data_IF_784259314767
#
_entry.id   IF_784259314767
#
_cell.length_a   1.000
_cell.length_b   1.000
_cell.length_c   1.000
_cell.angle_alpha   90.00
_cell.angle_beta   90.00
_cell.angle_gamma   90.00
#
_symmetry.space_group_name_H-M   'P 1'
#
loop_
_entity.id
_entity.type
_entity.pdbx_description
1 polymer ?
#
# COMPACT_ATOMS: atom_id res chain seq x y z
N UNK A 1 15.94 13.14 -12.94
CA UNK A 1 16.60 12.06 -12.21
C UNK A 1 15.28 12.64 -11.03
N UNK A 2 14.03 12.82 -10.65
CA UNK A 2 13.14 12.78 -9.78
C UNK A 2 13.21 11.98 -8.17
N UNK A 3 13.75 12.60 -6.90
CA UNK A 3 13.61 11.75 -5.79
C UNK A 3 12.60 11.69 -5.45
N UNK A 4 11.59 10.57 -5.55
CA UNK A 4 10.40 9.88 -5.20
C UNK A 4 10.74 10.30 -3.55
N UNK A 5 9.61 11.42 -3.10
CA UNK A 5 9.29 11.99 -1.81
C UNK A 5 9.54 11.00 -0.53
N UNK A 6 9.96 10.73 0.25
CA UNK A 6 10.19 10.26 1.57
C UNK A 6 8.91 10.35 2.35
N UNK A 7 8.06 11.14 1.89
CA UNK A 7 6.63 11.86 2.57
C UNK A 7 5.62 11.06 2.86
N UNK A 8 5.23 9.56 1.97
CA UNK A 8 4.71 8.51 2.39
C UNK A 8 4.38 7.67 2.87
N UNK A 9 5.77 7.64 3.95
CA UNK A 9 5.75 7.06 5.51
C UNK A 9 6.21 8.33 6.26
N UNK A 10 4.83 8.27 7.46
CA UNK A 10 5.81 8.83 8.97
C UNK A 10 6.30 7.47 9.34
N UNK A 11 7.79 7.67 9.40
CA UNK A 11 8.22 6.65 10.60
C UNK A 11 8.55 7.30 11.83
N UNK A 12 7.32 6.77 12.55
CA UNK A 12 7.80 7.55 14.10
C UNK A 12 8.55 6.66 14.65
N UNK A 13 9.73 7.12 15.08
CA UNK A 13 10.48 6.50 15.88
C UNK A 13 10.36 7.29 17.49
N UNK A 14 9.29 6.65 18.29
CA UNK A 14 9.12 6.77 19.50
C UNK A 14 10.24 6.15 20.64
N UNK A 15 11.66 6.90 20.96
CA UNK A 15 11.98 6.84 22.40
C UNK A 15 11.01 7.51 23.45
N UNK A 16 9.63 7.14 23.16
CA UNK A 16 8.49 7.22 24.35
C UNK A 16 8.22 8.18 24.68
N UNK A 17 8.66 9.20 24.47
CA UNK A 17 8.65 11.01 24.79
C UNK A 17 7.48 11.65 23.98
N UNK A 18 8.24 11.79 22.60
CA UNK A 18 7.40 12.45 21.50
C UNK A 18 6.55 12.00 20.67
N UNK A 19 5.36 11.19 21.15
CA UNK A 19 4.39 10.77 20.50
C UNK A 19 3.69 11.60 19.75
N UNK A 20 3.09 11.87 18.62
CA UNK A 20 1.94 12.24 17.78
C UNK A 20 1.64 13.51 17.58
N UNK A 21 2.60 13.60 15.94
CA UNK A 21 2.36 14.10 14.87
C UNK A 21 2.01 12.33 14.07
N UNK A 22 0.54 11.95 14.19
CA UNK A 22 0.10 11.60 13.40
C UNK A 22 0.09 12.30 11.87
N UNK A 23 0.39 11.46 10.88
CA UNK A 23 -0.40 11.89 9.34
C UNK A 23 -1.73 11.86 9.60
N UNK A 24 -2.45 12.96 9.33
CA UNK A 24 -3.66 13.20 9.28
C UNK A 24 -3.87 12.19 8.10
N UNK A 25 -4.78 10.89 8.85
CA UNK A 25 -4.96 10.16 7.94
C UNK A 25 -4.75 8.93 7.15
N UNK A 26 -3.63 8.09 8.54
CA UNK A 26 -2.57 7.74 8.00
C UNK A 26 -3.57 6.31 8.47
N UNK A 27 -3.28 5.08 7.90
CA UNK A 27 -3.80 3.60 8.85
C UNK A 27 -2.55 2.75 9.11
N UNK A 28 -2.98 2.39 10.53
CA UNK A 28 -1.85 1.37 10.41
C UNK A 28 -1.11 -0.04 9.65
N UNK A 29 -0.32 -0.14 8.91
CA UNK A 29 -0.38 -1.30 8.16
C UNK A 29 -0.56 -3.08 8.44
N UNK A 30 -0.45 -2.74 9.47
CA UNK A 30 -1.41 -4.19 10.04
C UNK A 30 -2.88 -4.17 9.82
N UNK A 31 -3.60 -3.51 10.03
CA UNK A 31 -4.85 -2.79 10.00
C UNK A 31 -5.26 -3.52 8.66
N UNK A 32 -4.80 -2.59 7.70
CA UNK A 32 -4.93 -2.87 6.31
C UNK A 32 -5.34 -4.31 5.32
N UNK A 33 -4.53 -5.25 5.82
CA UNK A 33 -5.13 -6.50 5.06
C UNK A 33 -5.97 -7.07 5.91
N UNK A 34 -6.92 -6.93 6.78
CA UNK A 34 -7.63 -6.87 7.32
C UNK A 34 -9.01 -6.14 7.15
N UNK A 35 -8.91 -4.82 7.18
CA UNK A 35 -10.01 -3.77 6.60
C UNK A 35 -9.90 -4.32 5.16
N UNK A 36 -9.40 -4.68 4.07
CA UNK A 36 -9.27 -4.55 2.55
C UNK A 36 -10.04 -6.58 2.65
N UNK A 37 -9.89 -7.32 3.16
CA UNK A 37 -10.49 -8.69 3.28
C UNK A 37 -12.47 -8.15 3.67
N UNK A 38 -12.60 -7.42 5.00
CA UNK A 38 -13.73 -7.14 5.35
C UNK A 38 -14.37 -6.64 3.99
N UNK A 39 -13.95 -5.48 3.01
CA UNK A 39 -14.38 -4.71 1.86
C UNK A 39 -14.54 -5.59 1.28
N UNK A 40 -13.51 -6.26 0.90
CA UNK A 40 -14.08 -7.94 0.00
C UNK A 40 -15.40 -8.73 0.40
N UNK A 41 -15.00 -9.00 1.38
CA UNK A 41 -15.74 -10.02 2.13
C UNK A 41 -17.50 -9.27 1.44
N UNK A 42 -17.64 -8.18 2.54
CA UNK A 42 -18.68 -7.29 1.74
C UNK A 42 -19.57 -6.82 -0.16
N UNK A 43 -18.60 -7.25 -0.76
CA UNK A 43 -18.39 -6.65 -2.15
C UNK A 43 -18.44 -5.58 -2.40
N UNK A 44 -17.50 -4.65 -1.74
CA UNK A 44 -17.47 -3.46 -2.08
C UNK A 44 -15.82 -3.64 -2.98
N UNK A 45 -15.52 -4.18 -2.60
CA UNK A 45 -14.34 -4.58 -3.58
C UNK A 45 -13.79 -5.85 -4.09
N UNK A 46 -13.56 -6.20 -5.65
CA UNK A 46 -13.52 -6.70 -5.95
C UNK A 46 -12.35 -7.88 -5.22
N UNK A 47 -12.50 -9.17 -5.33
CA UNK A 47 -11.83 -10.06 -4.47
C UNK A 47 -10.55 -10.59 -5.97
N UNK A 48 -9.62 -10.70 -5.58
CA UNK A 48 -8.26 -10.94 -6.92
C UNK A 48 -8.80 -12.26 -7.45
N UNK A 49 -8.95 -12.30 -8.08
CA UNK A 49 -8.60 -13.62 -9.27
C UNK A 49 -7.22 -13.52 -9.07
N UNK A 50 -6.67 -14.61 -9.00
CA UNK A 50 -5.56 -15.24 -9.57
C UNK A 50 -5.00 -14.31 -10.83
N UNK A 51 -3.73 -13.28 -10.76
CA UNK A 51 -3.26 -13.09 -11.42
C UNK A 51 -4.06 -11.56 -11.82
N UNK A 52 -5.20 -11.24 -11.34
CA UNK A 52 -5.54 -10.04 -12.01
C UNK A 52 -5.44 -8.77 -11.60
N UNK A 53 -5.19 -8.75 -10.19
CA UNK A 53 -4.57 -7.53 -9.70
C UNK A 53 -4.08 -7.85 -8.32
N UNK A 54 -2.90 -6.93 -7.75
CA UNK A 54 -2.20 -7.13 -7.02
C UNK A 54 -2.83 -6.32 -5.37
N UNK A 55 -2.82 -7.13 -4.33
CA UNK A 55 -3.55 -6.22 -3.57
C UNK A 55 -2.99 -5.33 -2.78
N UNK A 56 -3.83 -4.75 -2.06
CA UNK A 56 -3.09 -2.73 -1.28
C UNK A 56 -1.88 -3.44 -0.44
N UNK A 57 -2.65 -4.25 0.70
CA UNK A 57 -1.94 -4.68 1.79
C UNK A 57 -0.48 -5.05 1.25
N UNK A 58 -0.07 -5.93 -0.58
CA UNK A 58 1.02 -6.60 -0.32
C UNK A 58 1.87 -5.16 -0.80
N UNK A 59 1.14 -4.43 -1.84
CA UNK A 59 1.72 -2.61 -1.90
C UNK A 59 2.40 -2.62 -0.76
N UNK A 60 1.89 -2.36 0.30
CA UNK A 60 2.24 -1.69 1.28
C UNK A 60 3.30 -2.15 1.79
N UNK A 61 3.34 -3.74 1.67
CA UNK A 61 5.00 -4.44 1.98
C UNK A 61 5.48 -4.17 1.88
N UNK A 62 5.39 -4.16 0.33
CA UNK A 62 7.14 -3.90 -0.89
C UNK A 62 7.23 -2.38 -0.11
N UNK A 63 6.50 -1.61 -0.06
CA UNK A 63 7.20 0.32 0.13
C UNK A 63 7.87 -0.51 2.15
N UNK A 64 7.21 -1.12 2.91
CA UNK A 64 7.66 -1.27 3.86
C UNK A 64 9.45 -1.70 3.95
N UNK A 65 9.03 -2.65 2.88
CA UNK A 65 10.83 -3.52 2.39
C UNK A 65 11.38 -2.76 2.03
N UNK A 66 11.33 -1.47 0.99
CA UNK A 66 11.93 -0.53 0.33
C UNK A 66 12.44 0.48 1.71
N UNK A 67 11.79 0.60 2.21
CA UNK A 67 11.63 1.71 3.44
C UNK A 67 12.95 1.09 4.43
N UNK A 68 12.54 -0.14 4.83
CA UNK A 68 13.87 -0.74 5.49
C UNK A 68 15.05 -0.68 4.96
N UNK A 69 15.23 -1.04 3.83
CA UNK A 69 16.44 -1.14 3.03
C UNK A 69 17.41 -0.05 2.84
N UNK A 70 16.12 0.99 2.65
CA UNK A 70 16.99 2.63 2.26
C UNK A 70 17.73 3.17 3.66
N UNK A 71 16.73 2.79 4.41
CA UNK A 71 17.98 2.63 6.23
C UNK A 71 18.57 1.59 6.62
N UNK A 72 19.29 0.93 5.51
CA UNK A 72 20.22 -0.42 5.75
C UNK A 72 19.31 -1.11 6.92
N UNK A 73 18.57 -1.76 6.96
CA UNK A 73 17.41 -2.16 7.89
C UNK A 73 17.24 -3.65 7.53
N UNK A 74 17.04 -4.63 7.73
CA UNK A 74 16.98 -6.36 7.26
C UNK A 74 15.05 -5.96 7.93
N UNK A 75 14.40 -6.97 7.32
CA UNK A 75 13.15 -7.58 7.90
C UNK A 75 12.64 -7.78 9.13
N UNK A 76 14.33 -8.32 9.62
CA UNK A 76 14.04 -8.64 10.71
C UNK A 76 13.63 -7.82 12.05
N UNK A 77 14.10 -6.51 11.62
CA UNK A 77 14.08 -4.96 12.74
C UNK A 77 12.30 -5.11 11.97
N UNK A 78 11.85 -5.28 11.59
CA UNK A 78 10.51 -4.20 11.21
C UNK A 78 9.27 -4.30 12.82
N UNK A 79 9.77 -5.33 13.02
CA UNK A 79 8.80 -5.34 15.00
C UNK A 79 9.19 -4.33 15.30
N UNK A 80 9.91 -3.38 15.26
CA UNK A 80 11.02 -2.28 16.11
C UNK A 80 10.25 -0.75 15.44
N UNK A 81 9.42 -0.58 14.63
CA UNK A 81 9.07 0.08 13.88
C UNK A 81 7.21 -0.03 13.92
N UNK A 82 6.26 0.90 13.77
CA UNK A 82 5.15 1.51 13.42
C UNK A 82 5.44 1.98 11.89
N UNK A 83 4.59 1.17 11.27
CA UNK A 83 4.51 1.51 9.24
C UNK A 83 2.99 1.83 9.26
N UNK A 84 3.23 3.34 8.97
CA UNK A 84 1.13 4.66 9.21
C UNK A 84 1.69 4.41 7.71
N UNK A 85 0.32 4.49 7.17
CA UNK A 85 0.31 4.35 5.14
C UNK A 85 -0.81 5.72 5.05
N UNK A 86 -0.47 6.74 4.13
CA UNK A 86 -1.29 7.08 3.59
C UNK A 86 -2.09 6.10 2.18
N UNK A 87 -3.24 6.12 2.44
CA UNK A 87 -3.87 5.22 1.46
C UNK A 87 -3.88 5.85 0.46
N UNK A 88 -5.05 7.23 0.14
CA UNK A 88 -4.72 7.89 -1.04
C UNK A 88 -3.49 8.61 -2.01
N UNK A 89 -2.53 8.48 -1.11
CA UNK A 89 -1.02 8.82 -1.59
C UNK A 89 -0.87 7.67 -2.06
N UNK A 90 -0.76 6.46 -1.58
CA UNK A 90 0.12 4.98 -2.18
C UNK A 90 -0.92 4.67 -3.20
N UNK A 91 -2.05 4.92 -3.39
CA UNK A 91 -2.93 4.58 -4.91
C UNK A 91 -2.38 5.26 -5.79
N UNK A 92 -2.31 6.67 -5.48
CA UNK A 92 -2.33 7.52 -6.55
C UNK A 92 -0.76 7.48 -6.79
N UNK A 93 0.51 7.00 -6.35
CA UNK A 93 1.41 6.96 -6.35
C UNK A 93 1.36 5.44 -7.61
N UNK A 94 0.77 4.31 -6.85
CA UNK A 94 0.50 3.08 -7.79
C UNK A 94 0.08 3.17 -9.04
N UNK A 95 -1.15 4.14 -9.31
CA UNK A 95 -1.82 4.38 -10.45
C UNK A 95 -0.83 4.67 -11.69
N UNK A 96 -0.10 5.99 -11.21
CA UNK A 96 0.78 6.44 -12.06
C UNK A 96 2.19 5.60 -12.32
N UNK A 97 2.49 5.05 -11.16
CA UNK A 97 3.88 3.80 -12.08
C UNK A 97 2.78 2.57 -12.78
N UNK A 98 2.33 2.37 -12.84
CA UNK A 98 1.22 1.24 -14.00
C UNK A 98 0.83 2.17 -15.57
N UNK A 99 0.67 3.45 -15.05
CA UNK A 99 0.66 4.21 -16.43
C UNK A 99 1.89 4.91 -16.81
N UNK A 100 3.07 4.21 -16.29
CA UNK A 100 4.90 4.75 -16.60
C UNK A 100 5.23 3.05 -16.92
N UNK A 101 4.52 2.27 -17.00
CA UNK A 101 5.19 1.29 -17.96
C UNK A 101 6.17 1.59 -18.38
N UNK A 102 7.64 1.76 -17.99
CA UNK A 102 9.22 1.32 -18.63
C UNK A 102 9.13 -0.04 -19.68
N UNK A 103 9.59 0.00 -20.63
CA UNK A 103 9.68 -1.29 -21.77
C UNK A 103 11.17 -1.29 -21.05
N UNK A 104 11.71 -0.32 -21.11
CA UNK A 104 13.11 -0.92 -21.27
C UNK A 104 13.52 -1.38 -19.15
N UNK A 105 12.81 -1.30 -18.20
CA UNK A 105 13.27 -1.72 -16.88
C UNK A 105 13.29 -3.01 -16.99
N UNK A 106 14.40 -3.81 -16.36
CA UNK A 106 14.76 -4.62 -16.43
C UNK A 106 14.32 -5.61 -15.20
N UNK A 107 13.61 -5.23 -14.30
CA UNK A 107 12.78 -5.28 -13.22
C UNK A 107 11.41 -5.46 -13.24
N UNK A 108 10.95 -5.69 -14.45
CA UNK A 108 9.42 -6.15 -14.57
C UNK A 108 8.84 -7.15 -13.40
N UNK A 109 8.33 -6.90 -13.10
CA UNK A 109 7.33 -7.73 -12.04
C UNK A 109 6.66 -8.83 -13.06
N UNK A 110 7.58 -10.36 -12.94
CA UNK A 110 6.83 -11.11 -13.84
C UNK A 110 5.79 -11.41 -13.15
N UNK A 111 4.97 -11.15 -12.62
CA UNK A 111 3.37 -10.82 -12.23
C UNK A 111 2.46 -9.83 -13.24
N UNK A 112 3.57 -9.08 -13.55
CA UNK A 112 3.01 -7.75 -14.79
C UNK A 112 2.54 -8.21 -15.89
N UNK A 113 2.99 -9.57 -16.48
CA UNK A 113 2.91 -10.07 -17.77
C UNK A 113 3.53 -11.23 -18.27
N UNK A 114 3.98 -12.30 -17.89
CA UNK A 114 4.70 -13.25 -19.21
C UNK A 114 3.74 -14.37 -19.07
N UNK A 115 2.97 -14.61 -18.86
CA UNK A 115 1.75 -16.00 -19.45
C UNK A 115 1.28 -15.28 -21.13
N UNK A 116 2.13 -16.04 -21.76
CA UNK A 116 1.62 -16.30 -23.06
C UNK A 116 0.55 -15.43 -23.56
N UNK A 117 1.15 -14.64 -24.20
CA UNK A 117 0.57 -13.37 -25.30
C UNK A 117 0.18 -11.79 -24.67
N UNK A 118 1.18 -10.81 -25.67
CA UNK A 118 0.75 -9.34 -25.27
C UNK A 118 -0.71 -8.88 -25.45
N UNK A 119 -1.27 -9.56 -24.69
CA UNK A 119 -2.66 -9.03 -24.47
C UNK A 119 -2.87 -8.54 -23.29
N UNK A 120 -2.38 -9.27 -22.43
CA UNK A 120 -2.55 -9.46 -20.75
C UNK A 120 -2.05 -8.13 -19.57
N UNK A 121 -1.00 -7.99 -20.25
CA UNK A 121 -0.46 -6.49 -19.36
C UNK A 121 -1.23 -5.60 -19.12
N UNK A 122 -1.68 -5.10 -20.45
CA UNK A 122 -2.68 -3.63 -20.05
C UNK A 122 -3.91 -4.58 -19.94
N UNK A 123 -4.36 -5.27 -20.16
CA UNK A 123 -5.62 -5.60 -19.12
C UNK A 123 -5.66 -5.76 -17.67
N UNK A 124 -4.03 -6.65 -17.07
CA UNK A 124 -3.99 -6.91 -15.56
C UNK A 124 -3.53 -4.79 -15.11
N UNK A 125 -3.23 -4.60 -15.83
CA UNK A 125 -3.17 -2.93 -15.35
C UNK A 125 -4.62 -2.33 -15.13
N UNK A 126 -5.28 -2.70 -16.13
CA UNK A 126 -7.05 -1.63 -15.94
C UNK A 126 -7.62 -2.39 -14.79
N UNK A 127 -7.37 -3.89 -14.78
CA UNK A 127 -8.11 -4.42 -13.75
C UNK A 127 -7.63 -3.73 -12.43
N UNK A 128 -6.62 -3.47 -11.84
CA UNK A 128 -5.46 -2.97 -11.23
C UNK A 128 -5.88 -1.90 -10.62
N UNK A 129 -6.14 -0.84 -11.50
CA UNK A 129 -6.22 0.60 -11.33
C UNK A 129 -7.78 0.55 -11.25
N UNK A 130 -8.91 -0.18 -11.75
CA UNK A 130 -10.04 -0.29 -11.31
C UNK A 130 -10.27 -0.25 -9.75
N UNK A 131 -9.87 -1.49 -9.00
CA UNK A 131 -9.65 -2.30 -8.34
C UNK A 131 -9.31 -1.23 -6.88
N UNK A 132 -8.30 -0.34 -7.07
CA UNK A 132 -7.71 0.69 -6.42
C UNK A 132 -8.48 1.94 -6.48
N UNK A 133 -9.09 2.31 -7.60
CA UNK A 133 -9.88 3.60 -7.60
C UNK A 133 -11.32 2.83 -6.71
N UNK A 134 -12.09 1.82 -6.70
CA UNK A 134 -12.84 1.50 -6.18
C UNK A 134 -12.34 1.44 -4.31
N UNK A 135 -11.32 0.99 -4.20
CA UNK A 135 -11.07 0.91 -3.18
C UNK A 135 -10.35 1.83 -2.31
N UNK A 136 -10.02 3.04 -2.77
CA UNK A 136 -10.16 4.29 -2.30
C UNK A 136 -11.38 5.29 -2.11
N UNK A 137 -12.19 4.84 -2.96
CA UNK A 137 -13.82 5.38 -3.04
C UNK A 137 -14.48 4.50 -1.75
N UNK A 138 -14.13 3.10 -1.25
CA UNK A 138 -14.67 2.55 0.07
C UNK A 138 -14.11 3.05 1.28
N UNK A 139 -12.62 3.96 1.22
CA UNK A 139 -12.05 4.06 2.63
C UNK A 139 -11.70 5.37 2.60
N UNK A 140 -11.89 6.27 1.45
CA UNK A 140 -11.97 8.05 1.82
C UNK A 140 -12.78 8.45 3.26
N UNK A 141 -14.79 7.64 2.96
CA UNK A 141 -15.50 7.98 3.72
C UNK A 141 -15.76 7.25 4.98
N UNK A 142 -14.75 6.60 5.36
CA UNK A 142 -14.31 6.00 6.73
C UNK A 142 -12.97 6.26 7.40
N UNK A 143 -12.10 7.35 6.52
CA UNK A 143 -10.89 7.53 6.87
C UNK A 143 -10.83 8.13 8.20
N UNK A 144 -11.49 8.84 8.78
CA UNK A 144 -11.47 9.28 10.23
C UNK A 144 -11.73 7.92 11.15
N UNK A 145 -11.99 7.36 11.12
CA UNK A 145 -12.94 6.31 11.92
C UNK A 145 -11.42 5.11 11.69
N UNK A 146 -11.34 4.86 10.27
CA UNK A 146 -10.13 3.85 10.31
C UNK A 146 -8.13 4.56 10.92
N UNK A 147 -8.38 5.71 10.93
CA UNK A 147 -7.46 6.48 11.97
C UNK A 147 -7.66 6.28 13.30
N UNK A 148 -8.64 6.73 13.80
CA UNK A 148 -9.11 6.60 15.27
C UNK A 148 -8.73 4.57 15.81
N UNK A 149 -9.26 4.00 14.55
CA UNK A 149 -8.87 2.45 15.00
C UNK A 149 -7.60 2.03 14.93
N UNK A 150 -6.79 2.58 14.03
CA UNK A 150 -5.34 2.61 13.71
C UNK A 150 -4.13 3.18 15.12
N UNK A 151 -5.11 4.69 15.78
CA UNK A 151 -4.49 4.63 17.51
C UNK A 151 -4.80 3.78 18.14
N UNK A 152 -5.98 3.36 18.21
CA UNK A 152 -6.29 2.60 18.92
C UNK A 152 -5.48 0.90 18.85
N UNK A 153 -5.34 0.67 17.82
CA UNK A 153 -4.73 -0.55 17.78
C UNK A 153 -2.99 -0.18 17.97
N UNK A 154 -2.41 1.19 18.40
CA UNK A 154 -0.82 1.22 17.87
C UNK A 154 -1.00 1.44 19.74
N UNK A 155 -1.56 1.62 20.44
CA UNK A 155 -1.99 1.37 22.19
C UNK A 155 -1.68 -0.20 22.28
N UNK A 156 -2.06 -0.94 21.77
CA UNK A 156 -2.69 -3.00 21.89
C UNK A 156 -1.48 -3.29 21.81
N UNK A 157 -1.13 -3.24 20.25
CA UNK A 157 0.32 -4.21 19.19
C UNK A 157 1.32 -3.00 19.85
#
# INVERSE_FOLDING_TARGET
MQVLDASLFKTVHSSSKDAHTSAKRGILADVLSTLEHELQRRGLVQKPALGTHTPLWFIVETEINVCLWRKGLSLENRDNFEFWVDIPRLISKRILQLSEIDPANPFSNPAWGQEDGAASGAESSTHEVRYLEALVQAIVPISDHLEALSEAASMVL
#
